data_IF_434369368243
#
_entry.id   IF_434369368243
#
_cell.length_a   1.000
_cell.length_b   1.000
_cell.length_c   1.000
_cell.angle_alpha   90.00
_cell.angle_beta   90.00
_cell.angle_gamma   90.00
#
_symmetry.space_group_name_H-M   'P 1'
#
loop_
_entity.id
_entity.type
_entity.pdbx_description
1 polymer ?
#
# COMPACT_ATOMS: atom_id res chain seq x y z
N UNK A 1 2.06 -1.93 -2.38
CA UNK A 1 1.62 -2.05 -0.75
C UNK A 1 0.57 -2.43 -0.28
N UNK A 2 0.83 -3.04 1.18
CA UNK A 2 -0.24 -3.96 1.47
C UNK A 2 -1.17 -3.43 2.64
N UNK A 3 -2.45 -3.32 2.62
CA UNK A 3 -3.16 -2.58 3.34
C UNK A 3 -4.22 -3.62 4.15
N UNK A 4 -4.32 -3.56 5.02
CA UNK A 4 -5.38 -4.14 6.45
C UNK A 4 -6.55 -2.83 6.27
N UNK A 5 -7.92 -3.68 5.74
CA UNK A 5 -9.12 -3.04 5.74
C UNK A 5 -9.62 -4.06 7.09
N UNK A 6 -10.47 -3.08 8.66
CA UNK A 6 -11.11 -3.33 9.26
C UNK A 6 -12.32 -3.23 9.62
N UNK A 7 -13.56 -3.44 8.80
CA UNK A 7 -14.95 -3.11 9.00
C UNK A 7 -15.65 -4.52 8.91
N UNK A 8 -16.51 -3.80 10.39
CA UNK A 8 -17.41 -5.21 10.01
C UNK A 8 -18.64 -5.24 9.01
N UNK A 9 -19.15 -4.36 8.60
CA UNK A 9 -20.15 -3.48 7.55
C UNK A 9 -19.34 -4.80 5.97
N UNK A 10 -19.79 -6.14 6.24
CA UNK A 10 -19.13 -6.79 4.99
C UNK A 10 -19.40 -6.14 3.83
N UNK A 11 -20.43 -5.46 3.02
CA UNK A 11 -20.58 -4.55 2.07
C UNK A 11 -20.05 -3.66 1.69
N UNK A 12 -19.60 -2.71 3.06
CA UNK A 12 -18.41 -1.66 3.03
C UNK A 12 -16.84 -2.29 2.63
N UNK A 13 -16.71 -3.15 3.82
CA UNK A 13 -15.47 -4.19 3.31
C UNK A 13 -15.11 -4.41 1.99
N UNK A 14 -16.29 -5.18 1.42
CA UNK A 14 -16.14 -5.79 0.25
C UNK A 14 -15.41 -3.94 -0.73
N UNK A 15 -16.60 -3.33 -0.93
CA UNK A 15 -16.39 -1.90 -1.36
C UNK A 15 -14.75 -1.17 -1.79
N UNK A 16 -14.36 -1.06 -0.37
CA UNK A 16 -13.04 -0.22 -0.09
C UNK A 16 -12.24 -1.28 -0.76
N UNK A 17 -12.10 -2.71 -0.59
CA UNK A 17 -11.47 -3.90 -1.22
C UNK A 17 -11.21 -3.72 -2.79
N UNK A 18 -12.45 -3.48 -3.53
CA UNK A 18 -12.63 -3.80 -4.76
C UNK A 18 -11.87 -2.45 -5.49
N UNK A 19 -12.19 -1.24 -4.90
CA UNK A 19 -11.89 0.11 -4.91
C UNK A 19 -9.98 0.43 -4.91
N UNK A 20 -10.04 -0.40 -3.96
CA UNK A 20 -8.04 -0.29 -3.62
C UNK A 20 -7.46 -0.96 -4.24
N UNK A 21 -7.92 -2.58 -4.56
CA UNK A 21 -7.32 -3.30 -5.35
C UNK A 21 -7.18 -2.57 -6.77
N UNK A 22 -8.41 -1.76 -7.09
CA UNK A 22 -8.60 -0.84 -8.54
C UNK A 22 -7.12 0.02 -8.69
N UNK A 23 -7.16 0.37 -7.25
CA UNK A 23 -5.89 1.85 -7.02
C UNK A 23 -4.49 0.82 -6.80
N UNK A 24 -4.58 -0.84 -6.96
CA UNK A 24 -3.02 -1.49 -6.97
C UNK A 24 -2.65 -1.55 -5.48
N UNK A 25 -3.38 -1.66 -4.83
CA UNK A 25 -3.21 -1.89 -3.40
C UNK A 25 -3.39 -3.47 -3.03
N UNK A 26 -2.49 -4.55 -2.55
CA UNK A 26 -2.78 -5.39 -1.99
C UNK A 26 -3.79 -5.49 -0.87
N UNK A 27 -5.19 -5.87 -0.17
CA UNK A 27 -6.31 -5.52 0.61
C UNK A 27 -6.62 -6.77 0.97
N UNK A 28 -6.38 -7.08 2.31
CA UNK A 28 -6.29 -7.87 3.60
C UNK A 28 -7.83 -7.68 4.05
N UNK A 29 -9.05 -7.95 4.54
CA UNK A 29 -10.57 -7.56 5.21
C UNK A 29 -10.04 -8.74 6.56
N UNK A 30 -10.72 -7.86 7.56
CA UNK A 30 -10.69 -8.63 8.70
C UNK A 30 -12.51 -7.51 9.16
N UNK A 31 -13.40 -8.41 9.64
CA UNK A 31 -14.67 -8.25 9.95
C UNK A 31 -14.37 -8.00 11.83
N UNK A 32 -13.80 -8.04 12.47
CA UNK A 32 -13.62 -7.45 14.46
C UNK A 32 -12.24 -7.41 14.50
N UNK A 33 -12.78 -6.63 15.38
CA UNK A 33 -11.22 -5.83 16.05
C UNK A 33 -10.53 -6.57 16.75
N UNK A 34 -10.58 -8.19 16.83
CA UNK A 34 -9.43 -8.77 17.87
C UNK A 34 -8.86 -9.87 16.73
N UNK A 35 -9.62 -10.25 15.60
CA UNK A 35 -8.77 -10.59 14.08
C UNK A 35 -7.90 -9.48 13.47
N UNK A 36 -8.73 -8.11 13.58
CA UNK A 36 -7.69 -6.80 12.85
C UNK A 36 -6.48 -7.07 13.59
N UNK A 37 -6.51 -6.87 15.11
CA UNK A 37 -5.65 -6.46 15.72
C UNK A 37 -4.71 -7.80 15.54
N UNK A 38 -4.83 -8.98 15.17
CA UNK A 38 -4.35 -10.63 15.25
C UNK A 38 -3.45 -10.50 13.95
N UNK A 39 -4.16 -9.86 12.71
CA UNK A 39 -3.59 -9.60 11.72
C UNK A 39 -2.17 -8.23 11.53
N UNK A 40 -2.79 -7.74 11.86
CA UNK A 40 -1.87 -6.43 12.19
C UNK A 40 -0.76 -6.65 13.13
N UNK A 41 -0.50 -7.95 14.01
CA UNK A 41 0.51 -8.28 14.60
C UNK A 41 1.51 -9.12 13.74
N UNK A 42 0.94 -9.79 13.03
CA UNK A 42 1.85 -11.16 12.35
C UNK A 42 1.97 -10.43 10.98
N UNK A 43 1.13 -9.66 10.43
CA UNK A 43 1.63 -9.52 8.96
C UNK A 43 2.03 -8.34 8.88
N UNK A 44 2.62 -7.87 7.61
CA UNK A 44 3.35 -6.68 7.23
C UNK A 44 2.61 -5.53 6.63
N UNK A 45 2.16 -4.86 6.92
CA UNK A 45 0.93 -3.76 6.54
C UNK A 45 1.58 -2.49 5.93
N UNK A 46 1.71 -1.77 5.01
CA UNK A 46 1.91 -0.56 5.26
C UNK A 46 1.18 0.26 5.52
N UNK A 47 -0.26 0.43 5.71
CA UNK A 47 -1.27 1.01 6.75
C UNK A 47 -2.17 -0.24 6.38
N UNK A 48 -2.76 0.57 7.97
CA UNK A 48 -4.67 -0.19 7.86
C UNK A 48 -5.72 1.10 8.19
N UNK A 49 -6.79 1.00 7.83
CA UNK A 49 -7.72 1.03 7.59
C UNK A 49 -9.06 0.65 8.62
N UNK A 50 -9.20 1.21 9.66
CA UNK A 50 -9.99 0.61 10.51
C UNK A 50 -10.94 1.88 11.31
N UNK A 51 -12.09 0.46 11.06
CA UNK A 51 -13.61 1.00 11.71
C UNK A 51 -13.51 1.13 13.53
N UNK A 52 -13.81 2.75 13.65
CA UNK A 52 -14.51 2.33 15.47
C UNK A 52 -15.08 1.63 15.55
N UNK A 53 -16.49 1.46 15.53
CA UNK A 53 -17.35 0.96 15.71
C UNK A 53 -17.32 -0.68 15.44
N UNK A 54 -15.89 -1.61 15.87
CA UNK A 54 -15.84 -2.99 15.76
C UNK A 54 -16.63 -3.84 16.77
N UNK A 55 -16.92 -5.03 16.70
CA UNK A 55 -17.21 -6.18 17.31
C UNK A 55 -16.17 -6.41 18.14
N UNK A 56 -16.33 -6.75 19.13
CA UNK A 56 -15.58 -7.61 20.08
C UNK A 56 -14.26 -6.89 21.22
N UNK A 57 -13.38 -6.10 19.80
CA UNK A 57 -12.63 -4.97 20.19
C UNK A 57 -12.95 -3.36 19.37
N UNK A 58 -12.78 -2.50 20.12
CA UNK A 58 -13.02 -1.55 19.56
C UNK A 58 -11.95 -0.87 18.33
N UNK A 59 -12.16 0.09 17.48
CA UNK A 59 -11.22 0.30 16.85
C UNK A 59 -10.13 0.93 17.61
N UNK A 60 -10.51 2.21 18.72
CA UNK A 60 -9.57 2.39 19.81
C UNK A 60 -8.76 1.69 20.50
N UNK A 61 -9.40 0.44 20.78
CA UNK A 61 -8.90 -0.88 21.58
C UNK A 61 -7.66 -1.11 20.59
N UNK A 62 -7.84 -1.38 19.53
CA UNK A 62 -6.99 -1.84 18.34
C UNK A 62 -5.76 -0.95 18.29
N UNK A 63 -5.65 0.47 18.09
CA UNK A 63 -5.19 1.06 18.10
C UNK A 63 -3.98 1.17 19.24
N UNK A 64 -4.79 1.38 20.53
CA UNK A 64 -3.86 1.38 21.58
C UNK A 64 -3.31 -0.01 21.93
N UNK A 65 -3.47 -0.93 21.14
CA UNK A 65 -2.74 -2.36 21.60
C UNK A 65 -1.30 -2.17 20.52
N UNK A 66 -1.59 -1.81 19.27
CA UNK A 66 -1.08 -1.85 18.57
C UNK A 66 0.11 -0.79 19.04
N UNK A 67 0.07 0.00 19.65
CA UNK A 67 0.93 1.54 20.07
C UNK A 67 1.60 0.35 21.13
N UNK A 68 1.25 -0.04 22.39
CA UNK A 68 1.56 -0.53 23.39
C UNK A 68 2.76 -1.67 22.71
N UNK A 69 2.59 -2.52 21.86
CA UNK A 69 3.03 -3.30 21.21
C UNK A 69 4.51 -2.74 20.42
N UNK A 70 4.39 -1.45 20.57
CA UNK A 70 5.79 -0.73 19.70
C UNK A 70 5.44 -0.67 18.01
N UNK A 71 4.03 -1.24 17.84
CA UNK A 71 3.84 -1.29 16.05
C UNK A 71 3.54 -0.05 15.83
N UNK A 72 4.47 0.54 14.53
CA UNK A 72 3.76 2.29 14.35
C UNK A 72 3.51 1.91 12.87
N UNK A 73 2.65 1.27 12.61
CA UNK A 73 2.09 1.37 11.24
C UNK A 73 0.84 2.04 10.97
N UNK A 74 1.22 2.42 9.85
CA UNK A 74 -0.14 3.84 9.72
C UNK A 74 -1.90 2.89 9.93
N UNK A 75 -2.03 4.45 10.60
CA UNK A 75 -3.90 3.97 11.23
C UNK A 75 -4.91 5.29 10.10
N UNK A 76 -5.27 4.61 9.57
CA UNK A 76 -6.42 5.83 9.26
C UNK A 76 -7.86 5.26 9.49
N UNK A 77 -8.57 5.64 10.83
CA UNK A 77 -9.95 5.41 11.45
C UNK A 77 -10.84 6.25 10.73
N UNK A 78 -11.87 4.83 10.89
CA UNK A 78 -13.19 4.96 10.36
C UNK A 78 -14.57 5.81 11.19
N UNK A 79 -15.17 6.35 11.05
CA UNK A 79 -15.81 6.46 12.17
C UNK A 79 -17.73 7.02 11.79
N UNK A 80 -18.56 6.38 12.34
CA UNK A 80 -20.12 7.16 12.02
C UNK A 80 -20.11 8.58 13.17
N UNK A 81 -18.86 8.99 13.59
CA UNK A 81 -19.20 9.88 14.86
C UNK A 81 -18.70 11.20 14.29
N UNK A 82 -19.64 12.12 13.92
CA UNK A 82 -18.84 13.22 13.63
C UNK A 82 -18.53 14.14 14.37
N UNK A 83 -18.57 14.26 15.73
CA UNK A 83 -18.04 15.06 16.95
C UNK A 83 -16.52 15.87 16.89
N UNK A 84 -16.18 16.85 17.18
CA UNK A 84 -15.14 17.05 17.45
C UNK A 84 -14.10 16.08 18.49
N UNK A 85 -15.03 16.11 19.46
CA UNK A 85 -14.15 15.33 20.44
C UNK A 85 -13.94 13.74 20.07
N UNK A 86 -14.68 13.43 19.47
CA UNK A 86 -14.20 11.92 19.13
C UNK A 86 -13.17 11.66 18.07
N UNK A 87 -12.53 12.84 17.22
CA UNK A 87 -12.06 13.41 16.16
C UNK A 87 -10.58 12.96 16.97
N UNK A 88 -10.60 14.10 17.87
CA UNK A 88 -9.51 14.35 18.91
C UNK A 88 -9.16 13.38 20.05
N UNK A 89 -10.35 12.42 20.02
CA UNK A 89 -9.98 11.36 21.11
C UNK A 89 -9.02 9.78 20.39
N UNK A 90 -9.41 9.99 18.52
CA UNK A 90 -8.81 9.23 17.91
C UNK A 90 -7.33 9.20 17.54
N UNK A 91 -7.38 10.37 17.92
CA UNK A 91 -5.88 10.70 17.05
C UNK A 91 -5.08 11.02 18.85
N UNK A 92 -5.10 11.44 19.34
CA UNK A 92 -5.05 11.47 21.02
C UNK A 92 -4.48 9.94 21.47
N UNK A 93 -5.16 8.77 21.06
CA UNK A 93 -5.03 7.37 21.03
C UNK A 93 -3.77 6.54 20.26
N UNK A 94 -3.21 7.59 19.30
CA UNK A 94 -2.12 7.07 18.65
C UNK A 94 -2.87 6.85 16.91
N UNK A 95 -3.88 7.10 16.52
CA UNK A 95 -4.02 6.88 15.10
C UNK A 95 -3.50 8.26 14.01
N UNK A 96 -3.15 7.86 13.01
CA UNK A 96 -2.54 8.59 12.53
C UNK A 96 -3.11 9.91 11.30
N UNK A 97 -4.40 9.13 11.08
CA UNK A 97 -5.35 10.13 10.39
C UNK A 97 -6.77 9.98 10.73
N UNK A 98 -8.25 10.10 10.55
CA UNK A 98 -9.34 9.77 10.89
C UNK A 98 -10.51 10.52 9.58
N UNK A 99 -11.57 9.82 9.41
CA UNK A 99 -12.47 9.89 8.20
C UNK A 99 -13.89 9.70 9.05
N UNK A 100 -14.81 10.87 8.94
CA UNK A 100 -16.06 10.35 8.94
C UNK A 100 -16.91 9.91 8.13
N UNK A 101 -17.46 8.96 8.40
CA UNK A 101 -19.02 8.26 7.58
C UNK A 101 -19.76 9.10 7.16
N UNK A 102 -20.69 9.39 6.44
CA UNK A 102 -19.74 8.76 5.11
C UNK A 102 -18.74 9.69 4.45
N UNK A 103 -18.18 9.16 3.91
CA UNK A 103 -17.05 9.83 2.77
C UNK A 103 -17.05 9.61 1.44
N UNK A 104 -15.77 10.51 0.82
CA UNK A 104 -15.74 10.63 -0.54
C UNK A 104 -14.60 9.28 -0.45
N UNK A 105 -14.40 8.53 -1.37
CA UNK A 105 -13.63 7.50 -1.92
C UNK A 105 -12.93 8.10 -2.34
N UNK A 106 -12.64 8.98 -2.90
CA UNK A 106 -11.16 9.93 -3.30
C UNK A 106 -10.52 10.49 -2.31
N UNK A 107 -11.13 10.92 -1.31
CA UNK A 107 -10.94 11.40 -0.18
C UNK A 107 -9.96 10.57 0.65
N UNK A 108 -11.15 9.40 0.68
CA UNK A 108 -10.08 8.35 1.69
C UNK A 108 -8.53 7.76 0.92
N UNK A 109 -8.57 7.97 -0.35
CA UNK A 109 -7.80 7.44 -0.87
C UNK A 109 -6.25 8.26 -0.77
N UNK A 110 -6.83 9.43 -1.18
CA UNK A 110 -5.98 10.70 -1.01
C UNK A 110 -5.41 10.56 0.39
N UNK A 111 -6.10 10.57 1.48
CA UNK A 111 -5.50 10.27 3.22
C UNK A 111 -4.91 9.10 3.06
N UNK A 112 -4.81 7.79 2.86
CA UNK A 112 -4.03 6.56 2.26
C UNK A 112 -2.64 6.86 2.21
N UNK A 113 -2.79 7.70 1.00
CA UNK A 113 -1.73 8.16 0.16
C UNK A 113 -0.52 8.98 0.77
N UNK A 114 -1.13 9.98 1.67
CA UNK A 114 -0.38 10.84 2.16
C UNK A 114 0.15 10.08 3.36
N UNK A 115 -0.30 9.21 4.52
CA UNK A 115 -0.03 8.44 5.39
C UNK A 115 0.92 7.40 5.05
N UNK A 116 0.63 6.72 3.60
CA UNK A 116 2.03 6.19 3.45
C UNK A 116 3.75 6.51 3.00
N UNK A 117 3.11 8.03 2.76
CA UNK A 117 4.50 8.95 2.80
C UNK A 117 5.14 9.13 4.07
N UNK A 118 4.62 9.68 5.32
CA UNK A 118 4.51 10.10 6.36
C UNK A 118 5.82 9.00 6.92
N UNK A 119 5.65 7.97 6.74
CA UNK A 119 6.74 6.91 7.37
C UNK A 119 7.54 7.11 6.97
N UNK A 120 8.13 7.40 6.08
CA UNK A 120 9.43 7.44 5.16
C UNK A 120 10.43 9.11 5.33
N UNK A 121 11.77 8.49 5.37
CA UNK A 121 12.23 9.92 5.71
C UNK A 121 12.55 10.25 3.98
N UNK A 122 12.06 11.60 3.80
CA UNK A 122 12.11 12.45 2.18
C UNK A 122 11.07 11.48 1.40
N UNK A 123 10.07 10.67 1.30
CA UNK A 123 9.46 9.86 -0.04
C UNK A 123 8.67 11.11 -0.59
N UNK A 124 9.67 11.37 -2.21
CA UNK A 124 9.21 12.42 -2.78
C UNK A 124 7.76 11.94 -3.62
N UNK A 125 6.89 12.96 -3.58
CA UNK A 125 5.46 12.87 -4.42
C UNK A 125 5.72 12.20 -5.43
N UNK A 126 6.70 12.35 -6.32
CA UNK A 126 7.48 11.50 -7.47
C UNK A 126 8.57 10.71 -7.42
N UNK A 127 8.27 9.29 -7.83
CA UNK A 127 9.56 8.42 -7.33
C UNK A 127 10.41 9.42 -8.66
N UNK A 128 11.72 9.31 -8.82
CA UNK A 128 12.76 8.61 -9.96
C UNK A 128 13.90 7.75 -9.95
N UNK A 129 14.41 7.46 -11.10
CA UNK A 129 15.45 6.75 -11.14
C UNK A 129 15.94 7.14 -12.53
N UNK A 130 17.15 7.60 -12.72
CA UNK A 130 17.85 8.23 -13.75
C UNK A 130 16.56 9.13 -14.30
N UNK A 131 16.44 8.76 -15.84
CA UNK A 131 15.37 9.18 -16.74
C UNK A 131 13.82 8.67 -16.07
N UNK A 132 13.94 7.64 -15.81
CA UNK A 132 12.42 6.53 -15.10
C UNK A 132 11.54 7.52 -14.16
N UNK A 133 10.76 8.02 -14.42
CA UNK A 133 9.62 8.95 -13.73
C UNK A 133 8.14 8.13 -13.20
N UNK A 134 7.72 8.25 -12.22
CA UNK A 134 6.74 7.58 -11.75
C UNK A 134 5.81 8.62 -10.80
N UNK A 135 4.55 9.11 -10.98
CA UNK A 135 3.47 10.17 -10.19
C UNK A 135 2.75 8.51 -9.59
N UNK A 136 2.83 8.44 -8.08
CA UNK A 136 1.62 7.54 -7.87
C UNK A 136 0.35 8.45 -7.56
N UNK A 137 0.31 10.07 -7.73
CA UNK A 137 -0.98 10.54 -7.42
C UNK A 137 -1.86 10.79 -9.05
N UNK A 138 -0.59 10.79 -9.85
CA UNK A 138 -1.44 11.38 -11.32
C UNK A 138 -1.76 9.96 -11.98
N UNK A 139 -1.13 8.69 -11.39
CA UNK A 139 -1.13 7.33 -12.09
C UNK A 139 -0.33 7.56 -13.12
N UNK A 140 1.18 8.32 -13.64
CA UNK A 140 1.54 8.49 -14.53
C UNK A 140 3.05 8.16 -14.19
N UNK A 141 3.77 7.01 -15.29
CA UNK A 141 4.62 7.27 -15.62
C UNK A 141 5.38 7.67 -17.03
N UNK A 142 6.67 7.86 -17.06
CA UNK A 142 7.39 8.19 -18.29
C UNK A 142 9.11 8.05 -18.25
N UNK A 143 9.31 7.72 -19.25
CA UNK A 143 10.79 7.40 -19.04
C UNK A 143 11.76 8.95 -19.87
N UNK A 144 12.31 9.99 -19.64
CA UNK A 144 12.07 11.15 -20.63
C UNK A 144 10.99 11.84 -20.58
N UNK A 145 10.95 12.36 -21.60
CA UNK A 145 9.62 12.54 -22.60
C UNK A 145 8.42 12.11 -23.40
N UNK A 146 8.84 10.59 -22.84
CA UNK A 146 8.06 9.28 -22.93
C UNK A 146 6.88 8.49 -22.71
N UNK A 147 5.87 9.11 -22.56
CA UNK A 147 4.65 7.94 -21.46
C UNK A 147 4.68 7.06 -21.75
N UNK A 148 4.72 6.27 -20.56
CA UNK A 148 4.55 4.65 -20.41
C UNK A 148 3.33 4.04 -19.97
N UNK A 149 2.20 3.12 -20.44
CA UNK A 149 1.24 2.54 -20.34
C UNK A 149 1.11 1.32 -19.16
N UNK A 150 1.21 1.36 -18.07
CA UNK A 150 1.37 0.04 -16.94
C UNK A 150 -0.70 -0.06 -16.79
N UNK A 151 -0.41 -1.43 -16.42
CA UNK A 151 -1.67 -1.94 -15.85
C UNK A 151 -1.46 -1.61 -14.71
N UNK A 152 -2.32 -1.15 -13.43
CA UNK A 152 -1.98 -1.20 -11.94
C UNK A 152 -1.13 -2.40 -11.41
N UNK A 153 -1.71 -3.44 -11.66
CA UNK A 153 -0.28 -4.28 -11.22
C UNK A 153 0.64 -4.25 -11.35
N UNK A 154 1.44 -3.95 -13.15
CA UNK A 154 2.80 -3.40 -12.93
C UNK A 154 2.93 -1.80 -12.80
N UNK A 155 1.61 -1.06 -12.26
CA UNK A 155 2.21 0.66 -11.66
C UNK A 155 2.73 0.19 -10.56
N UNK A 156 2.17 -0.75 -9.47
CA UNK A 156 2.42 -0.92 -8.21
C UNK A 156 3.48 -1.60 -7.97
N UNK A 157 3.86 -2.50 -8.90
CA UNK A 157 5.27 -3.20 -8.39
C UNK A 157 6.17 -2.71 -9.15
N UNK A 158 5.95 -1.54 -10.27
CA UNK A 158 7.23 -0.49 -10.33
C UNK A 158 7.79 0.20 -9.27
N UNK A 159 5.98 0.93 -8.84
CA UNK A 159 6.34 2.02 -7.56
C UNK A 159 7.14 1.34 -5.96
N UNK A 160 6.80 0.15 -6.28
CA UNK A 160 6.98 -0.67 -4.32
C UNK A 160 8.74 -0.90 -4.97
N UNK A 161 9.23 -1.23 -6.06
CA UNK A 161 10.78 -1.03 -6.31
C UNK A 161 11.37 0.35 -6.83
N UNK A 162 10.29 1.34 -6.87
CA UNK A 162 11.39 2.88 -7.19
C UNK A 162 11.36 3.10 -5.74
N UNK A 163 10.31 3.07 -4.72
CA UNK A 163 10.58 3.38 -3.73
C UNK A 163 11.71 2.44 -2.79
N UNK A 164 12.35 1.53 -3.02
CA UNK A 164 13.63 0.93 -2.45
C UNK A 164 14.19 1.07 -3.50
N UNK A 165 14.45 1.75 -4.38
CA UNK A 165 15.81 2.12 -5.49
C UNK A 165 17.04 1.55 -4.99
N UNK A 166 17.92 0.39 -5.41
CA UNK A 166 19.51 0.39 -4.77
C UNK A 166 18.73 -0.69 -4.15
N UNK A 167 17.75 -0.86 -3.14
CA UNK A 167 17.66 -2.24 -2.39
C UNK A 167 17.66 -3.45 -3.05
N UNK A 168 18.19 -4.43 -2.96
CA UNK A 168 17.26 -5.96 -3.30
C UNK A 168 16.47 -6.25 -2.84
N UNK A 169 14.87 -6.70 -3.66
CA UNK A 169 13.81 -6.68 -3.08
C UNK A 169 13.85 -8.20 -3.22
N UNK A 170 13.39 -9.07 -2.00
CA UNK A 170 13.35 -10.70 -2.51
C UNK A 170 11.63 -10.75 -3.29
N UNK A 171 11.57 -11.84 -3.49
CA UNK A 171 10.52 -12.62 -4.49
C UNK A 171 9.34 -12.69 -3.18
N UNK A 172 9.58 -12.48 -2.21
CA UNK A 172 8.88 -13.27 -1.25
C UNK A 172 7.98 -11.66 -0.69
N UNK A 173 9.00 -10.98 -0.77
CA UNK A 173 8.35 -9.45 -0.34
C UNK A 173 7.78 -8.65 -1.55
N UNK A 174 8.40 -9.18 -2.66
CA UNK A 174 7.15 -8.68 -3.76
C UNK A 174 5.97 -9.53 -3.67
N UNK A 175 5.29 -10.39 -3.70
CA UNK A 175 4.46 -11.34 -3.55
C UNK A 175 3.37 -10.38 -2.17
N UNK A 176 4.07 -10.88 -0.73
CA UNK A 176 2.83 -9.70 0.23
C UNK A 176 3.05 -8.27 -0.22
N UNK A 177 3.59 -7.62 -0.66
CA UNK A 177 3.04 -6.12 -1.01
C UNK A 177 2.15 -5.62 -2.20
N UNK A 178 2.92 -6.80 -3.10
CA UNK A 178 1.88 -6.18 -4.40
C UNK A 178 0.94 -7.49 -5.12
N UNK A 179 1.06 -8.30 -4.36
CA UNK A 179 -0.13 -9.54 -4.16
C UNK A 179 -0.97 -9.67 -3.15
N UNK A 180 -1.93 -9.51 -2.95
CA UNK A 180 -2.91 -10.05 -1.79
C UNK A 180 -2.90 -11.71 -1.78
N UNK A 181 -3.36 -12.10 -0.74
CA UNK A 181 -3.36 -13.57 -0.46
C UNK A 181 -3.71 -14.57 -1.09
N UNK A 182 -4.74 -13.94 -1.85
CA UNK A 182 -5.45 -14.60 -3.20
C UNK A 182 -4.93 -14.72 -4.19
N UNK A 183 -4.13 -13.83 -4.58
CA UNK A 183 -3.52 -13.30 -6.13
C UNK A 183 -1.57 -14.00 -6.19
N UNK A 184 -1.78 -14.94 -5.26
CA UNK A 184 -0.29 -15.74 -4.89
C UNK A 184 0.08 -17.10 -5.29
N UNK A 185 -1.06 -17.24 -5.94
CA UNK A 185 -1.54 -18.88 -6.16
C UNK A 185 -0.50 -19.45 -7.20
N UNK A 186 0.00 -18.35 -8.23
CA UNK A 186 0.77 -19.30 -9.28
C UNK A 186 2.46 -18.63 -9.18
N UNK A 187 3.03 -19.76 -8.30
CA UNK A 187 4.32 -20.10 -8.64
C UNK A 187 5.27 -19.11 -8.81
N UNK A 188 4.94 -18.61 -10.17
CA UNK A 188 5.86 -17.31 -11.06
C UNK A 188 5.28 -16.18 -11.42
N UNK A 189 4.24 -15.69 -10.49
CA UNK A 189 3.68 -14.61 -10.82
C UNK A 189 4.48 -13.01 -11.47
N UNK A 190 4.96 -12.94 -9.98
CA UNK A 190 6.50 -12.24 -9.83
C UNK A 190 7.35 -12.01 -11.11
N UNK A 191 7.76 -13.05 -11.54
CA UNK A 191 9.08 -13.64 -12.57
C UNK A 191 7.96 -13.05 -14.33
N UNK A 192 6.78 -13.22 -14.09
CA UNK A 192 5.67 -12.72 -15.53
C UNK A 192 5.41 -11.59 -15.55
N UNK A 193 5.12 -10.97 -14.43
CA UNK A 193 4.81 -9.71 -14.06
C UNK A 193 5.90 -8.67 -13.88
N UNK A 194 7.68 -9.12 -13.38
CA UNK A 194 8.84 -8.05 -14.41
C UNK A 194 9.12 -8.43 -15.61
N UNK A 195 9.03 -9.97 -16.06
CA UNK A 195 9.00 -9.50 -17.37
C UNK A 195 8.29 -9.00 -18.28
N UNK A 196 7.00 -8.61 -18.04
CA UNK A 196 5.94 -7.29 -18.08
C UNK A 196 6.71 -5.82 -18.33
N UNK A 197 6.73 -5.80 -17.50
CA UNK A 197 7.54 -4.37 -17.15
C UNK A 197 8.81 -3.96 -17.73
N UNK A 198 9.03 -5.04 -17.76
CA UNK A 198 10.68 -4.57 -18.60
C UNK A 198 11.07 -4.20 -19.94
N UNK A 199 10.06 -5.28 -20.59
CA UNK A 199 9.38 -4.86 -21.93
C UNK A 199 8.51 -3.90 -21.78
N UNK A 200 8.36 -2.99 -20.92
CA UNK A 200 7.71 -1.33 -21.10
C UNK A 200 8.46 -0.35 -20.98
N UNK A 201 9.51 -0.56 -19.77
CA UNK A 201 10.09 0.46 -19.54
C UNK A 201 11.58 0.10 -19.55
N UNK A 202 12.09 -0.95 -19.89
CA UNK A 202 13.46 -1.40 -20.86
C UNK A 202 13.61 -1.50 -21.69
N UNK A 203 13.00 -2.67 -22.50
CA UNK A 203 13.52 -2.92 -24.07
C UNK A 203 13.10 -1.71 -25.13
N UNK A 204 12.28 -0.75 -24.73
CA UNK A 204 11.96 0.15 -26.03
C UNK A 204 13.32 1.40 -25.87
N UNK A 205 13.93 1.62 -24.86
CA UNK A 205 14.83 2.34 -24.33
C UNK A 205 16.32 1.73 -24.67
N UNK A 206 16.22 0.48 -24.52
CA UNK A 206 18.15 0.03 -24.45
C UNK A 206 18.07 0.14 -22.82
N UNK A 207 17.58 -0.11 -21.93
CA UNK A 207 17.98 -0.17 -20.46
C UNK A 207 18.19 -1.40 -20.06
N UNK A 208 18.24 -1.82 -18.57
CA UNK A 208 17.97 -2.66 -17.68
C UNK A 208 18.21 -2.43 -16.29
N UNK A 209 17.11 -1.97 -16.08
CA UNK A 209 16.70 -0.93 -15.21
C UNK A 209 16.42 -1.66 -13.82
N UNK A 210 15.88 -3.25 -14.25
CA UNK A 210 15.41 -3.97 -12.89
C UNK A 210 15.81 -5.07 -13.17
N UNK A 211 17.25 -5.32 -13.12
CA UNK A 211 18.06 -6.90 -12.76
C UNK A 211 17.55 -7.83 -12.17
N UNK A 212 17.98 -8.86 -12.06
CA UNK A 212 17.45 -10.22 -11.49
C UNK A 212 18.43 -10.35 -10.42
N UNK A 213 18.68 -10.36 -9.57
CA UNK A 213 19.61 -10.73 -8.59
C UNK A 213 19.32 -12.55 -7.77
N UNK A 214 20.31 -13.39 -8.58
CA UNK A 214 20.19 -14.74 -8.83
C UNK A 214 20.05 -15.19 -7.18
N UNK A 215 19.05 -15.75 -7.13
CA UNK A 215 18.58 -16.82 -5.26
C UNK A 215 18.57 -15.57 -4.63
N UNK A 216 18.09 -14.03 -4.94
CA UNK A 216 17.11 -13.57 -4.02
C UNK A 216 15.89 -12.71 -4.40
N UNK A 217 16.25 -12.11 -5.48
CA UNK A 217 15.11 -11.32 -5.90
C UNK A 217 15.59 -10.54 -7.04
N UNK A 218 14.99 -9.08 -7.22
CA UNK A 218 14.97 -7.89 -7.85
C UNK A 218 15.21 -6.92 -7.26
N UNK A 219 16.62 -6.09 -7.74
CA UNK A 219 16.77 -4.64 -7.92
C UNK A 219 16.12 -3.76 -8.64
N UNK A 220 15.80 -2.11 -8.32
CA UNK A 220 15.65 -1.42 -9.72
C UNK A 220 17.01 -0.34 -9.44
N UNK A 221 17.56 -0.23 -10.15
CA UNK A 221 19.08 0.48 -10.32
C UNK A 221 18.19 1.57 -10.31
N UNK A 222 19.22 2.43 -9.02
CA UNK A 222 18.91 3.95 -8.64
C UNK A 222 19.00 5.15 -9.60
N UNK A 223 20.16 4.61 -10.80
CA UNK A 223 20.06 5.69 -11.69
C UNK A 223 19.48 5.14 -13.30
N UNK A 224 18.53 4.20 -13.22
CA UNK A 224 17.24 4.01 -14.42
C UNK A 224 18.10 2.63 -14.78
N UNK A 225 19.33 2.37 -14.96
CA UNK A 225 19.83 1.13 -15.57
C UNK A 225 20.56 1.20 -16.85
#
# INVERSE_FOLDING_TARGET
MRLLVVEDEVRLARALQKGLRAEGFAVDLRHDGASGLESARSGHYDAIVLDVMLPRLSGYEVVRALRRDRNWVPVLMLSAKDGEYDEADGLDVGADDYLTKPFSYVVLVARLRALLRRGAPERPAVLAAGDLVLDPAAKRVARGDTPISLTAREFSLLEYLMRRAGDVVSRFDLLEHVWDAYGASEANVVEVYVGYLRRKIDTPFGRACVPTVRGVGYRLEADGG
#
